data_IF_981837574230
#
_entry.id   IF_981837574230
#
_cell.length_a   1.000
_cell.length_b   1.000
_cell.length_c   1.000
_cell.angle_alpha   90.00
_cell.angle_beta   90.00
_cell.angle_gamma   90.00
#
_symmetry.space_group_name_H-M   'P 1'
#
loop_
_entity.id
_entity.type
_entity.pdbx_description
1 polymer ?
#
# COMPACT_ATOMS: atom_id res chain seq x y z
N UNK A 1 16.48 -17.65 7.13
CA UNK A 1 15.24 -17.58 7.36
C UNK A 1 14.17 -18.23 6.63
N UNK A 2 13.37 -18.47 7.04
CA UNK A 2 11.75 -19.18 6.56
C UNK A 2 11.70 -18.22 5.58
N UNK A 3 10.72 -18.94 4.40
CA UNK A 3 10.15 -17.83 3.34
C UNK A 3 9.01 -17.26 3.68
N UNK A 4 9.18 -17.09 4.85
CA UNK A 4 7.18 -16.33 5.18
C UNK A 4 7.95 -15.31 6.05
N UNK A 5 8.96 -15.20 6.61
CA UNK A 5 9.59 -14.01 7.60
C UNK A 5 10.25 -13.28 6.46
N UNK A 6 10.52 -13.57 4.87
CA UNK A 6 10.95 -13.13 4.14
C UNK A 6 10.02 -12.15 3.16
N UNK A 7 8.77 -13.01 2.95
CA UNK A 7 7.48 -12.30 2.99
C UNK A 7 6.86 -11.31 4.30
N UNK A 8 7.16 -11.27 4.96
CA UNK A 8 6.58 -10.29 5.91
C UNK A 8 7.55 -8.99 5.60
N UNK A 9 8.93 -9.37 5.74
CA UNK A 9 9.51 -8.39 5.07
C UNK A 9 9.15 -7.25 4.43
N UNK A 10 9.07 -8.16 3.34
CA UNK A 10 8.48 -7.83 1.40
C UNK A 10 6.95 -7.06 1.64
N UNK A 11 6.19 -7.69 2.83
CA UNK A 11 5.23 -6.53 3.15
C UNK A 11 5.36 -5.39 3.50
N UNK A 12 6.48 -5.40 4.53
CA UNK A 12 6.55 -4.17 5.26
C UNK A 12 6.70 -3.39 4.30
N UNK A 13 8.08 -3.45 3.62
CA UNK A 13 8.26 -2.31 2.42
C UNK A 13 7.51 -1.77 1.74
N UNK A 14 6.84 -3.00 1.09
CA UNK A 14 5.63 -2.61 0.62
C UNK A 14 4.44 -1.44 0.82
N UNK A 15 4.32 -2.06 2.20
CA UNK A 15 3.04 -0.86 2.66
C UNK A 15 3.65 -0.10 2.86
N UNK A 16 5.41 0.90 3.59
CA UNK A 16 5.81 1.81 3.12
C UNK A 16 5.87 2.37 2.02
N UNK A 17 6.33 1.64 0.80
CA UNK A 17 6.16 2.36 -0.73
C UNK A 17 4.41 2.57 -0.72
N UNK A 18 3.42 2.39 -0.58
CA UNK A 18 2.01 2.31 -0.47
C UNK A 18 1.67 3.20 -0.11
N UNK A 19 2.16 3.57 1.26
CA UNK A 19 1.76 5.14 2.24
C UNK A 19 2.43 5.92 1.40
N UNK A 20 3.85 5.86 1.07
CA UNK A 20 4.28 6.96 0.34
C UNK A 20 4.02 7.31 -1.25
N UNK A 21 3.36 6.59 -2.22
CA UNK A 21 2.38 6.57 -3.20
C UNK A 21 1.04 7.73 -3.08
N UNK A 22 0.87 6.97 -1.58
CA UNK A 22 -0.68 7.71 -1.61
C UNK A 22 -0.43 9.32 -0.57
N UNK A 23 1.00 9.69 0.06
CA UNK A 23 1.32 11.20 0.31
C UNK A 23 1.98 11.76 -0.88
N UNK A 24 2.41 11.25 -1.24
CA UNK A 24 3.18 12.32 -2.13
C UNK A 24 2.50 12.02 -3.73
N UNK A 25 1.61 11.31 -3.63
CA UNK A 25 1.03 10.96 -5.55
C UNK A 25 1.90 11.56 -6.74
N UNK A 26 3.09 10.83 -6.43
CA UNK A 26 3.69 11.18 -7.95
C UNK A 26 3.00 10.81 -9.11
N UNK A 27 2.98 11.50 -10.32
CA UNK A 27 2.32 11.66 -11.44
C UNK A 27 2.13 10.59 -12.38
N UNK A 28 3.65 10.00 -12.00
CA UNK A 28 3.88 8.66 -12.73
C UNK A 28 3.04 7.28 -12.42
N UNK A 29 2.36 7.76 -11.21
CA UNK A 29 1.93 6.58 -10.57
C UNK A 29 0.44 6.72 -10.67
N UNK A 30 -0.08 8.15 -10.07
CA UNK A 30 -0.94 8.41 -9.95
C UNK A 30 -2.26 8.53 -11.24
N UNK A 31 -1.20 9.27 -12.58
CA UNK A 31 -2.09 9.20 -13.56
C UNK A 31 -2.06 7.83 -14.87
N UNK A 32 -1.87 6.74 -13.59
CA UNK A 32 -1.98 5.51 -14.70
C UNK A 32 -3.42 5.40 -14.49
N UNK A 33 -3.89 4.72 -15.77
CA UNK A 33 -5.17 4.10 -16.10
C UNK A 33 -6.00 3.50 -14.82
N UNK A 34 -5.46 2.68 -14.06
CA UNK A 34 -6.00 1.67 -12.86
C UNK A 34 -6.76 3.15 -11.75
N UNK A 35 -5.22 3.95 -11.16
CA UNK A 35 -5.39 4.83 -9.97
C UNK A 35 -6.39 5.72 -10.50
N UNK A 36 -6.50 6.20 -11.44
CA UNK A 36 -7.60 7.34 -12.19
C UNK A 36 -9.07 6.76 -12.43
N UNK A 37 -9.26 5.20 -12.55
CA UNK A 37 -10.58 4.96 -12.44
C UNK A 37 -10.54 5.24 -10.59
N UNK A 38 -10.10 3.95 -10.40
CA UNK A 38 -10.18 4.52 -7.84
C UNK A 38 -10.65 5.94 -8.08
N UNK A 39 -9.71 6.98 -8.47
CA UNK A 39 -9.96 8.28 -7.95
C UNK A 39 -10.96 9.03 -9.03
N UNK A 40 -12.05 8.54 -10.34
CA UNK A 40 -12.72 8.44 -10.61
C UNK A 40 -14.17 8.11 -10.09
N UNK A 41 -13.90 7.10 -9.03
CA UNK A 41 -15.25 6.54 -8.50
C UNK A 41 -15.34 6.92 -7.21
N UNK A 42 -14.02 7.14 -6.52
CA UNK A 42 -14.00 7.42 -4.79
C UNK A 42 -13.53 8.87 -4.62
N UNK A 43 -12.98 9.45 -5.54
CA UNK A 43 -12.39 11.17 -5.40
C UNK A 43 -10.96 10.54 -5.05
N UNK A 44 -10.38 11.42 -4.96
CA UNK A 44 -8.91 12.06 -4.66
C UNK A 44 -8.56 11.54 -3.11
N UNK A 45 -9.59 12.12 -2.44
CA UNK A 45 -9.57 11.54 -0.95
C UNK A 45 -10.05 10.22 -0.50
N UNK A 46 -11.22 9.79 -1.23
CA UNK A 46 -11.17 8.32 -0.68
C UNK A 46 -9.97 7.17 -1.47
N UNK A 47 -9.58 7.58 -2.19
CA UNK A 47 -8.49 6.72 -3.28
C UNK A 47 -7.39 6.73 -2.23
N UNK A 48 -7.22 7.45 -1.74
CA UNK A 48 -6.16 7.96 -0.33
C UNK A 48 -6.39 7.20 0.73
N UNK A 49 -6.97 7.26 1.27
CA UNK A 49 -7.64 6.41 2.45
C UNK A 49 -7.80 5.13 2.42
N UNK A 50 -8.17 4.65 0.91
CA UNK A 50 -8.56 3.32 1.00
C UNK A 50 -6.76 2.84 0.62
N UNK A 51 -6.26 3.18 0.00
CA UNK A 51 -4.48 3.52 -0.37
C UNK A 51 -4.21 2.89 1.44
N UNK A 52 -4.51 4.03 2.09
CA UNK A 52 -3.56 4.11 3.24
C UNK A 52 -4.25 2.90 4.60
N UNK A 53 -5.26 2.50 4.31
CA UNK A 53 -6.04 1.58 5.13
C UNK A 53 -5.74 0.10 4.64
N UNK A 54 -5.34 -0.03 3.45
CA UNK A 54 -4.66 -1.45 2.60
C UNK A 54 -3.13 -1.41 3.10
N UNK A 55 -2.45 -0.37 2.96
CA UNK A 55 -0.98 0.16 4.00
C UNK A 55 -1.15 -0.89 4.88
N UNK A 56 -1.97 -0.44 6.10
CA UNK A 56 -2.35 -1.04 7.60
C UNK A 56 -2.59 -2.07 7.21
N UNK A 57 -3.05 -2.20 7.13
CA UNK A 57 -3.24 -3.74 6.84
C UNK A 57 -2.35 -4.94 6.51
N UNK A 58 -1.74 -4.62 5.27
CA UNK A 58 -0.74 -4.92 5.01
C UNK A 58 0.56 -4.92 5.73
N UNK A 59 0.71 -3.89 6.72
CA UNK A 59 2.01 -3.86 7.67
C UNK A 59 1.80 -4.52 8.97
N UNK A 60 0.28 -5.12 9.31
CA UNK A 60 -0.31 -5.47 10.20
C UNK A 60 0.11 -6.92 9.84
N UNK A 61 -0.12 -7.49 8.68
CA UNK A 61 -0.15 -8.72 8.14
C UNK A 61 1.16 -9.24 8.42
N UNK A 62 2.28 -8.31 7.58
CA UNK A 62 3.52 -8.37 7.65
C UNK A 62 4.36 -8.39 8.80
N UNK A 63 3.74 -7.70 9.62
CA UNK A 63 4.46 -7.84 11.37
C UNK A 63 3.97 -9.55 11.69
N UNK A 64 2.59 -9.74 11.47
CA UNK A 64 2.44 -11.06 12.39
C UNK A 64 3.21 -12.07 12.07
N UNK A 65 3.62 -12.10 10.32
CA UNK A 65 3.90 -13.17 9.87
C UNK A 65 6.12 -12.64 10.27
N UNK A 66 6.13 -11.97 10.52
CA UNK A 66 7.65 -12.00 11.28
C UNK A 66 7.41 -12.21 12.97
N UNK A 67 6.36 -12.44 13.35
CA UNK A 67 6.48 -12.30 14.77
C UNK A 67 6.42 -13.86 14.80
N UNK A 68 5.37 -14.67 14.18
CA UNK A 68 4.99 -16.15 14.49
C UNK A 68 5.63 -16.84 13.43
#
# INVERSE_FOLDING_TARGET
MNGLALLGLVLILYAAAVVYIAIKKPASIWDMAKIRLFRKIMGDRGTVVFFLIFAAATLGVGIWLLVH
#
